data_IF_777429659207
#
_entry.id   IF_777429659207
#
_cell.length_a   1.000
_cell.length_b   1.000
_cell.length_c   1.000
_cell.angle_alpha   90.00
_cell.angle_beta   90.00
_cell.angle_gamma   90.00
#
_symmetry.space_group_name_H-M   'P 1'
#
loop_
_entity.id
_entity.type
_entity.pdbx_description
1 polymer ?
#
# COMPACT_ATOMS: atom_id res chain seq x y z
N UNK A 1 -14.96 14.54 -6.26
CA UNK A 1 -14.77 13.26 -5.81
C UNK A 1 -14.27 13.57 -4.63
N UNK A 2 -14.82 13.29 -3.51
CA UNK A 2 -14.16 13.45 -1.78
C UNK A 2 -12.81 12.97 -2.29
N UNK A 3 -11.60 13.96 -2.02
CA UNK A 3 -10.35 13.47 -1.38
C UNK A 3 -10.51 12.20 -0.66
N UNK A 4 -9.41 10.92 -0.79
CA UNK A 4 -9.55 9.83 0.07
C UNK A 4 -8.42 9.79 -0.20
N UNK A 5 -7.71 9.09 1.21
CA UNK A 5 -6.02 9.56 1.87
C UNK A 5 -6.36 7.42 1.62
N UNK A 6 -4.71 7.00 1.62
CA UNK A 6 -4.79 5.67 1.65
C UNK A 6 -3.76 5.09 3.05
N UNK A 7 -4.06 4.36 3.86
CA UNK A 7 -3.44 4.07 4.91
C UNK A 7 -2.90 2.76 4.81
N UNK A 8 -1.48 3.00 5.32
CA UNK A 8 -0.98 1.02 4.57
C UNK A 8 0.58 1.00 5.60
N UNK A 9 0.48 -0.42 5.83
CA UNK A 9 2.10 -0.48 6.07
C UNK A 9 3.11 -1.39 5.86
N UNK A 10 2.87 -1.93 4.50
CA UNK A 10 3.50 -2.72 3.99
C UNK A 10 3.12 -2.97 2.21
N UNK A 11 4.02 -3.26 1.51
CA UNK A 11 4.17 -3.13 -0.20
C UNK A 11 4.87 -4.64 -0.62
N UNK A 12 4.32 -4.94 -1.63
CA UNK A 12 5.22 -5.86 -2.54
C UNK A 12 5.30 -5.25 -3.94
N UNK A 13 6.41 -5.84 -4.49
CA UNK A 13 6.68 -5.03 -5.76
C UNK A 13 7.58 -6.26 -6.54
N UNK A 14 7.43 -6.59 -7.53
CA UNK A 14 8.06 -7.91 -8.32
C UNK A 14 8.40 -7.05 -9.63
N UNK A 15 10.04 -7.71 -10.10
CA UNK A 15 10.49 -7.09 -11.01
C UNK A 15 10.42 -7.61 -12.23
N UNK A 16 10.71 -6.92 -13.39
CA UNK A 16 10.64 -7.93 -15.30
C UNK A 16 9.42 -8.54 -15.05
N UNK A 17 9.68 -9.40 -16.26
CA UNK A 17 8.95 -10.47 -16.58
C UNK A 17 8.99 -11.59 -16.44
N UNK A 18 7.95 -12.93 -15.99
CA UNK A 18 8.36 -14.01 -15.40
C UNK A 18 7.73 -15.26 -16.42
N UNK A 19 7.40 -15.04 -17.51
CA UNK A 19 7.31 -15.37 -18.47
C UNK A 19 8.32 -15.50 -19.87
N UNK A 20 8.59 -16.62 -20.06
CA UNK A 20 9.49 -16.98 -21.37
C UNK A 20 9.37 -16.17 -22.67
N UNK A 21 8.26 -16.47 -23.03
CA UNK A 21 7.61 -16.40 -24.07
C UNK A 21 6.59 -15.14 -24.33
N UNK A 22 6.06 -13.94 -23.28
CA UNK A 22 5.08 -13.44 -23.42
C UNK A 22 5.09 -11.67 -23.10
N UNK A 23 6.17 -11.52 -22.22
CA UNK A 23 6.70 -10.10 -22.18
C UNK A 23 7.44 -9.53 -22.84
N UNK A 24 8.29 -9.89 -23.45
CA UNK A 24 8.50 -8.68 -24.92
C UNK A 24 7.92 -8.49 -26.15
N UNK A 25 7.61 -7.32 -26.59
CA UNK A 25 6.84 -7.23 -27.80
C UNK A 25 7.76 -8.03 -29.14
N UNK A 26 7.43 -8.91 -29.95
CA UNK A 26 7.62 -9.26 -31.11
C UNK A 26 8.26 -8.89 -32.15
N UNK A 27 9.24 -7.96 -31.81
CA UNK A 27 9.79 -7.28 -32.81
C UNK A 27 11.24 -7.69 -33.26
N UNK A 28 11.58 -8.87 -32.65
CA UNK A 28 13.27 -9.27 -32.62
C UNK A 28 14.10 -8.97 -31.88
N UNK A 29 13.61 -7.85 -31.13
CA UNK A 29 14.45 -6.94 -29.75
C UNK A 29 14.20 -7.59 -28.42
N UNK A 30 15.26 -8.86 -27.45
CA UNK A 30 14.89 -8.71 -26.74
C UNK A 30 14.48 -8.28 -25.43
N UNK A 31 13.73 -9.25 -24.38
CA UNK A 31 13.15 -8.13 -23.31
C UNK A 31 14.38 -7.28 -22.92
N UNK A 32 14.03 -6.25 -22.21
CA UNK A 32 15.22 -4.97 -21.55
C UNK A 32 15.17 -5.49 -20.37
N UNK A 33 16.12 -5.80 -20.10
CA UNK A 33 16.64 -6.45 -18.68
C UNK A 33 17.17 -5.04 -17.65
N UNK A 34 16.43 -4.71 -17.28
CA UNK A 34 15.98 -3.45 -15.93
C UNK A 34 15.73 -4.00 -14.94
N UNK A 35 16.69 -3.82 -13.99
CA UNK A 35 16.91 -4.05 -12.33
C UNK A 35 16.60 -3.14 -11.90
N UNK A 36 15.54 -3.43 -10.61
CA UNK A 36 15.51 -2.48 -9.28
C UNK A 36 16.28 -2.26 -8.60
N UNK A 37 17.60 -1.92 -8.63
CA UNK A 37 18.88 -1.61 -7.74
C UNK A 37 18.66 -1.08 -6.38
N UNK A 38 18.68 0.40 -6.27
CA UNK A 38 18.55 0.86 -5.22
C UNK A 38 17.19 2.00 -5.81
N UNK A 39 15.93 1.72 -4.36
CA UNK A 39 14.86 2.68 -4.39
C UNK A 39 14.47 3.32 -3.69
N UNK A 40 13.54 4.44 -3.31
CA UNK A 40 12.75 4.89 -2.09
C UNK A 40 11.53 4.25 -2.92
N UNK A 41 10.67 4.06 -1.50
CA UNK A 41 9.18 4.25 -1.66
C UNK A 41 9.01 5.97 -1.05
N UNK A 42 8.08 6.68 -1.90
CA UNK A 42 8.06 7.84 -1.34
C UNK A 42 6.30 8.13 -1.37
N UNK A 43 6.08 8.93 -0.17
CA UNK A 43 4.71 9.34 0.08
C UNK A 43 4.81 10.91 -0.34
N UNK A 44 3.25 11.43 -0.85
CA UNK A 44 2.79 12.92 -1.01
C UNK A 44 1.85 12.91 -0.41
N UNK A 45 1.29 14.22 0.34
CA UNK A 45 -0.16 14.45 0.18
C UNK A 45 -0.46 15.34 -1.30
N UNK A 46 0.32 16.33 -1.86
CA UNK A 46 -0.14 17.22 -2.67
C UNK A 46 0.73 16.97 -3.92
N UNK A 47 1.59 15.91 -4.24
CA UNK A 47 2.31 15.56 -5.50
C UNK A 47 3.25 16.44 -5.86
N UNK A 48 3.81 17.49 -4.72
CA UNK A 48 4.29 18.38 -4.41
C UNK A 48 5.62 17.80 -3.98
N UNK A 49 5.27 17.72 -2.98
CA UNK A 49 6.60 17.52 -1.36
C UNK A 49 6.20 15.74 -1.39
N UNK A 50 7.77 15.55 -1.51
CA UNK A 50 8.01 14.14 -1.41
C UNK A 50 8.59 13.37 -0.05
N UNK A 51 8.45 12.82 0.80
CA UNK A 51 9.10 12.20 1.68
C UNK A 51 9.19 10.52 1.33
N UNK A 52 10.26 9.93 1.57
CA UNK A 52 10.72 8.53 2.06
C UNK A 52 10.27 8.10 3.21
N UNK A 53 9.32 6.77 2.81
CA UNK A 53 8.94 5.97 3.78
C UNK A 53 9.66 4.59 3.95
N UNK A 54 10.98 4.19 2.98
CA UNK A 54 11.53 3.15 3.02
C UNK A 54 12.43 3.60 1.71
N UNK A 55 13.65 2.83 2.08
CA UNK A 55 14.54 2.94 0.81
C UNK A 55 15.32 1.61 1.01
N UNK A 56 15.94 1.06 -0.33
CA UNK A 56 16.74 -0.38 -0.64
C UNK A 56 17.56 -0.09 -0.93
N UNK A 57 18.89 -0.49 -0.86
CA UNK A 57 20.37 0.55 -1.49
C UNK A 57 20.62 -1.16 -1.96
N UNK A 58 21.02 -1.07 -3.10
CA UNK A 58 21.87 -1.91 -4.25
C UNK A 58 21.33 -3.50 -3.22
N UNK A 59 20.33 -3.98 -3.96
CA UNK A 59 19.54 -5.24 -3.83
C UNK A 59 19.82 -5.68 -5.50
N UNK A 60 20.90 -6.85 -5.38
CA UNK A 60 20.90 -7.49 -6.91
C UNK A 60 20.03 -8.22 -7.93
N UNK A 61 19.46 -8.51 -6.06
CA UNK A 61 18.52 -9.86 -6.29
C UNK A 61 17.21 -9.71 -7.16
N UNK A 62 16.65 -8.54 -6.73
CA UNK A 62 15.62 -7.37 -7.76
C UNK A 62 15.83 -7.78 -9.34
N UNK A 63 16.01 -8.63 -9.64
CA UNK A 63 16.07 -9.02 -11.32
C UNK A 63 14.69 -9.40 -11.68
N UNK A 64 14.45 -9.49 -13.00
CA UNK A 64 13.52 -10.62 -13.88
C UNK A 64 12.80 -11.48 -12.47
N UNK A 65 11.63 -11.45 -12.73
CA UNK A 65 10.66 -12.06 -11.86
C UNK A 65 10.65 -12.64 -10.42
N UNK A 66 11.83 -11.61 -9.95
CA UNK A 66 11.96 -11.78 -8.40
C UNK A 66 11.16 -10.84 -7.82
N UNK A 67 10.31 -10.90 -6.98
CA UNK A 67 9.47 -10.57 -5.85
C UNK A 67 9.87 -10.18 -4.43
N UNK A 68 9.40 -9.17 -3.78
CA UNK A 68 9.44 -8.75 -2.25
C UNK A 68 8.65 -8.50 -1.87
N UNK A 69 7.79 -8.65 -0.45
CA UNK A 69 7.38 -7.74 0.38
C UNK A 69 7.87 -7.63 1.44
N UNK A 70 8.15 -5.64 1.45
CA UNK A 70 8.32 -5.23 2.79
C UNK A 70 7.28 -4.85 3.67
N UNK A 71 7.65 -5.21 5.10
CA UNK A 71 7.07 -4.14 6.10
C UNK A 71 7.57 -3.38 6.97
N UNK A 72 6.68 -1.66 6.66
CA UNK A 72 7.34 -0.67 7.28
C UNK A 72 7.25 -0.18 8.36
N UNK A 73 8.29 0.24 8.93
CA UNK A 73 8.16 0.46 10.46
C UNK A 73 6.83 0.85 11.00
N UNK A 74 6.20 1.81 10.32
CA UNK A 74 4.97 2.07 11.18
C UNK A 74 3.93 2.47 9.95
N UNK A 75 2.82 2.39 9.82
CA UNK A 75 1.51 3.17 9.27
C UNK A 75 1.96 4.03 8.58
N UNK A 76 1.96 4.32 7.58
CA UNK A 76 1.47 6.17 6.83
C UNK A 76 0.68 6.06 6.34
N UNK A 77 -0.29 7.09 6.29
CA UNK A 77 -1.31 7.68 5.56
C UNK A 77 -1.14 8.89 4.16
N UNK A 78 -1.54 8.43 3.21
CA UNK A 78 -0.80 9.33 2.08
C UNK A 78 -1.90 9.86 0.31
N UNK A 79 -2.11 10.49 -0.03
CA UNK A 79 -2.85 11.05 -1.09
C UNK A 79 -1.59 10.30 -2.52
N UNK A 80 -0.42 10.10 -2.25
CA UNK A 80 -0.06 9.75 -3.56
C UNK A 80 1.57 8.80 -3.09
N UNK A 81 1.55 7.97 -3.69
CA UNK A 81 2.60 6.95 -3.52
C UNK A 81 3.89 6.86 -4.82
N UNK A 82 4.89 6.67 -4.53
CA UNK A 82 5.37 6.11 -5.65
C UNK A 82 6.99 5.17 -5.61
N UNK A 83 7.35 4.80 -6.15
CA UNK A 83 8.75 3.83 -6.44
C UNK A 83 9.51 4.99 -7.26
N UNK A 84 10.98 5.57 -6.24
CA UNK A 84 11.59 6.25 -7.22
C UNK A 84 13.53 5.10 -7.14
N UNK A 85 13.80 5.05 -8.60
CA UNK A 85 15.04 4.44 -8.61
C UNK A 85 16.22 5.34 -8.40
N UNK A 86 16.72 5.08 -7.53
CA UNK A 86 18.01 6.10 -6.75
C UNK A 86 19.34 5.90 -7.34
N UNK A 87 19.24 5.08 -7.85
CA UNK A 87 20.36 4.30 -8.47
C UNK A 87 20.40 3.30 -8.91
N UNK A 88 21.21 3.40 -10.63
CA UNK A 88 21.36 2.20 -11.48
C UNK A 88 21.82 1.31 -11.01
N UNK A 89 21.72 -0.16 -12.15
CA UNK A 89 21.68 -1.40 -12.18
C UNK A 89 23.54 -1.20 -12.39
N UNK A 90 24.74 -1.54 -11.76
CA UNK A 90 26.11 -1.52 -12.32
C UNK A 90 25.94 -1.54 -13.63
N UNK A 91 26.65 -1.17 -14.73
CA UNK A 91 26.39 -1.77 -15.49
C UNK A 91 25.12 -1.06 -16.82
N UNK A 92 24.27 -0.78 -16.59
CA UNK A 92 23.30 -0.49 -17.02
C UNK A 92 22.76 1.43 -16.92
N UNK A 93 21.96 1.57 -17.69
CA UNK A 93 21.40 3.08 -17.68
C UNK A 93 20.29 3.14 -16.60
N UNK A 94 19.75 3.79 -16.19
CA UNK A 94 18.86 4.26 -15.31
C UNK A 94 17.60 3.88 -15.84
N UNK A 95 17.11 2.39 -15.91
CA UNK A 95 15.79 2.32 -15.90
C UNK A 95 15.10 0.83 -15.13
N UNK A 96 14.04 1.29 -15.15
CA UNK A 96 13.26 -0.13 -14.48
C UNK A 96 12.08 -0.64 -14.49
N UNK A 97 12.02 -2.00 -14.54
CA UNK A 97 10.80 -3.02 -15.05
C UNK A 97 10.13 -3.37 -14.04
N UNK A 98 9.46 -3.19 -13.57
CA UNK A 98 8.30 -3.81 -12.96
C UNK A 98 7.05 -4.37 -13.56
N UNK A 99 6.39 -5.21 -12.83
CA UNK A 99 5.61 -6.41 -13.17
C UNK A 99 3.99 -6.24 -12.14
N UNK A 100 4.47 -5.58 -10.73
CA UNK A 100 3.50 -5.87 -10.16
C UNK A 100 3.85 -4.75 -8.89
N UNK A 101 2.56 -3.96 -8.50
CA UNK A 101 3.21 -3.36 -7.28
C UNK A 101 1.81 -3.64 -6.62
N UNK A 102 1.73 -3.67 -5.15
CA UNK A 102 0.45 -3.76 -4.20
C UNK A 102 1.08 -2.78 -3.00
N UNK A 103 -0.36 -2.77 -2.70
CA UNK A 103 0.37 -1.48 -1.22
C UNK A 103 -1.23 -2.58 -0.40
N UNK A 104 -0.27 -3.08 1.19
CA UNK A 104 -1.65 -3.50 1.54
C UNK A 104 -2.18 -2.17 2.59
N UNK A 105 -3.36 -2.19 3.12
CA UNK A 105 -3.80 -1.24 3.89
C UNK A 105 -5.30 -0.93 3.24
N UNK A 106 -5.79 0.18 4.61
CA UNK A 106 -7.19 0.82 3.89
C UNK A 106 -7.11 1.57 3.30
N UNK A 107 -8.44 2.19 2.54
CA UNK A 107 -9.36 3.33 2.15
C UNK A 107 -9.70 4.24 3.42
N UNK A 108 -9.14 5.55 3.80
CA UNK A 108 -9.35 6.31 4.82
C UNK A 108 -10.26 7.78 3.63
N UNK A 109 -11.39 8.00 4.66
CA UNK A 109 -12.11 9.23 4.34
C UNK A 109 -11.10 10.32 4.85
N UNK A 110 -11.23 11.60 4.14
CA UNK A 110 -11.23 12.85 4.65
C UNK A 110 -12.48 13.02 5.22
N UNK A 111 -12.61 12.56 6.45
CA UNK A 111 -13.20 13.64 7.21
C UNK A 111 -12.74 14.65 7.68
N UNK A 112 -12.98 15.87 7.68
CA UNK A 112 -12.74 17.28 8.38
C UNK A 112 -12.85 16.60 10.14
N UNK A 113 -12.99 16.09 10.59
CA UNK A 113 -14.02 15.61 11.96
C UNK A 113 -13.32 13.98 12.55
N UNK A 114 -12.10 13.98 13.55
CA UNK A 114 -11.93 12.88 14.21
C UNK A 114 -13.04 12.37 15.29
N UNK A 115 -14.26 12.05 14.51
CA UNK A 115 -15.20 11.48 15.34
C UNK A 115 -16.31 10.64 14.91
N UNK A 116 -15.97 9.34 14.08
CA UNK A 116 -17.08 8.70 13.91
C UNK A 116 -17.02 7.19 14.15
N UNK A 117 -17.31 7.03 15.13
CA UNK A 117 -17.00 5.19 15.62
C UNK A 117 -16.83 4.61 14.49
N UNK A 118 -16.53 3.53 15.35
CA UNK A 118 -16.01 2.47 14.97
C UNK A 118 -17.15 1.59 14.72
N UNK A 119 -17.83 1.44 13.01
CA UNK A 119 -18.67 0.50 12.64
C UNK A 119 -18.19 -0.46 12.27
N UNK A 120 -18.21 -1.48 13.02
CA UNK A 120 -18.01 -3.11 12.79
C UNK A 120 -19.00 -3.72 11.41
N UNK A 121 -18.80 -3.69 10.21
CA UNK A 121 -19.56 -4.47 9.72
C UNK A 121 -19.20 -5.93 10.35
N UNK A 122 -20.53 -6.16 10.74
CA UNK A 122 -20.93 -7.62 11.42
C UNK A 122 -21.96 -8.04 10.26
N UNK A 123 -21.56 -8.39 8.95
CA UNK A 123 -22.69 -9.43 8.11
C UNK A 123 -23.57 -10.48 9.17
N UNK A 124 -24.51 -10.43 8.99
CA UNK A 124 -25.76 -11.02 9.91
C UNK A 124 -25.88 -12.48 10.44
N UNK A 125 -26.51 -12.80 11.18
CA UNK A 125 -26.54 -13.95 12.11
C UNK A 125 -26.02 -14.20 13.63
N UNK A 126 -26.02 -13.58 14.39
CA UNK A 126 -26.57 -14.13 15.63
C UNK A 126 -27.44 -13.02 16.63
N UNK A 127 -28.41 -13.74 17.00
CA UNK A 127 -29.25 -12.67 18.00
C UNK A 127 -28.80 -12.27 19.33
N UNK A 128 -28.04 -11.56 20.00
CA UNK A 128 -27.33 -11.17 20.92
C UNK A 128 -28.44 -10.31 21.78
N UNK A 129 -28.90 -10.73 22.38
CA UNK A 129 -30.24 -10.41 23.78
C UNK A 129 -29.35 -9.88 24.54
N UNK A 130 -28.87 -8.64 24.09
CA UNK A 130 -28.25 -7.81 25.59
C UNK A 130 -29.17 -7.00 26.24
N UNK A 131 -29.73 -8.13 27.60
CA UNK A 131 -30.66 -7.84 28.59
C UNK A 131 -30.05 -7.27 29.63
N UNK A 132 -29.83 -5.70 29.00
CA UNK A 132 -29.53 -5.08 30.61
C UNK A 132 -31.43 -4.85 31.44
N UNK A 133 -31.02 -5.67 32.33
CA UNK A 133 -31.92 -5.35 33.21
C UNK A 133 -31.70 -3.79 34.26
N UNK A 134 -31.86 -3.27 34.29
CA UNK A 134 -32.20 -2.20 35.08
C UNK A 134 -33.49 -1.67 35.42
N UNK A 135 -34.08 -2.27 36.46
CA UNK A 135 -35.47 -1.68 36.88
C UNK A 135 -35.31 -0.62 38.22
N UNK A 136 -35.32 0.95 37.66
CA UNK A 136 -35.42 1.52 38.96
C UNK A 136 -36.54 2.62 38.00
N UNK A 137 -37.55 2.71 38.27
CA UNK A 137 -38.58 4.45 38.78
C UNK A 137 -39.99 3.35 39.35
N UNK A 138 -40.37 3.70 40.67
CA UNK A 138 -41.38 3.55 41.13
C UNK A 138 -41.21 5.06 41.51
N UNK A 139 -41.84 6.02 41.60
CA UNK A 139 -41.58 7.68 42.71
C UNK A 139 -43.10 7.79 43.48
N UNK A 140 -42.23 7.87 44.43
CA UNK A 140 -43.39 8.91 46.02
C UNK A 140 -45.17 8.63 45.61
N UNK A 141 -45.82 8.25 46.52
CA UNK A 141 -46.72 9.14 47.11
C UNK A 141 -48.22 8.26 47.84
N UNK A 142 -47.94 9.00 49.00
CA UNK A 142 -48.55 8.46 50.27
C UNK A 142 -48.05 7.35 51.43
#
# INVERSE_FOLDING_TARGET
>A
MKAKKFRFNSYFIRCGCCYEDGCCCDDGYGCFDCCLYSWSLQISDDNKTWKDVHSVSKDNDMRRCTEKTYKLEREYTARFVRILQTEACPGFPLCMALNRIELFGDAVALSEDYNEEFVSYHDDDDDVSIIGHISKNGNSNA
#
